data_IF_214468725885
#
_entry.id   IF_214468725885
#
_cell.length_a   1.000
_cell.length_b   1.000
_cell.length_c   1.000
_cell.angle_alpha   90.00
_cell.angle_beta   90.00
_cell.angle_gamma   90.00
#
_symmetry.space_group_name_H-M   'P 1'
#
loop_
_entity.id
_entity.type
_entity.pdbx_description
1 polymer ?
#
# COMPACT_ATOMS: atom_id res chain seq x y z
N UNK A 1 -67.36 30.94 17.46
CA UNK A 1 -66.90 30.48 19.37
C UNK A 1 -66.02 29.67 18.88
N UNK A 2 -64.66 29.14 18.43
CA UNK A 2 -63.63 28.84 19.55
C UNK A 2 -63.43 27.12 19.16
N UNK A 3 -62.49 26.59 19.43
CA UNK A 3 -61.06 27.07 18.92
C UNK A 3 -60.49 25.41 17.99
N UNK A 4 -59.80 25.79 16.97
CA UNK A 4 -58.44 25.25 16.69
C UNK A 4 -57.78 24.16 17.60
N UNK A 5 -57.41 22.86 17.26
CA UNK A 5 -56.36 22.20 17.47
C UNK A 5 -55.91 21.09 16.44
N UNK A 6 -54.97 21.53 15.77
CA UNK A 6 -54.56 20.58 14.63
C UNK A 6 -53.08 19.59 15.18
N UNK A 7 -53.26 18.25 15.25
CA UNK A 7 -52.06 17.53 15.44
C UNK A 7 -51.10 17.55 14.65
N UNK A 8 -50.32 18.59 14.56
CA UNK A 8 -49.10 18.52 12.82
C UNK A 8 -47.92 17.67 14.29
N UNK A 9 -47.67 16.66 13.42
CA UNK A 9 -46.34 16.27 13.44
C UNK A 9 -45.24 15.63 14.46
N UNK A 10 -44.80 14.07 14.43
CA UNK A 10 -43.57 14.19 14.57
C UNK A 10 -43.01 12.55 13.66
N UNK A 11 -43.14 12.91 12.34
CA UNK A 11 -42.24 12.27 11.34
C UNK A 11 -40.41 12.27 12.37
N UNK A 12 -40.25 11.06 13.37
CA UNK A 12 -38.90 10.86 14.04
C UNK A 12 -38.05 10.28 12.71
N UNK A 13 -37.90 11.09 11.52
CA UNK A 13 -36.67 10.67 10.64
C UNK A 13 -35.58 11.16 11.40
N UNK A 14 -34.69 10.31 11.34
CA UNK A 14 -33.33 10.05 11.93
C UNK A 14 -32.52 10.69 10.84
N UNK A 15 -32.76 11.90 10.89
CA UNK A 15 -31.41 12.64 9.61
C UNK A 15 -30.59 11.82 9.98
N UNK A 16 -29.84 10.75 9.33
CA UNK A 16 -28.55 10.54 8.78
C UNK A 16 -28.15 11.99 8.70
N UNK A 17 -27.25 12.60 9.04
CA UNK A 17 -26.43 13.59 9.33
C UNK A 17 -25.21 13.04 8.67
N UNK A 18 -25.25 13.19 6.93
CA UNK A 18 -23.85 12.71 6.38
C UNK A 18 -22.73 13.98 7.10
N UNK A 19 -22.10 13.22 7.98
CA UNK A 19 -21.17 14.06 8.30
C UNK A 19 -19.81 14.17 7.11
N UNK A 20 -19.82 15.39 7.00
CA UNK A 20 -18.68 15.96 6.10
C UNK A 20 -17.50 15.48 6.47
N UNK A 21 -17.22 14.59 6.41
CA UNK A 21 -16.18 14.17 7.07
C UNK A 21 -14.91 15.27 7.18
N UNK A 22 -14.48 15.29 8.35
CA UNK A 22 -13.43 16.53 7.83
C UNK A 22 -12.36 15.77 7.31
N UNK A 23 -11.47 16.05 6.48
CA UNK A 23 -10.68 15.99 5.47
C UNK A 23 -9.41 15.79 6.19
N UNK A 24 -8.96 14.34 6.08
CA UNK A 24 -8.13 13.69 7.10
C UNK A 24 -6.57 14.41 5.96
N UNK A 25 -5.40 15.47 6.96
CA UNK A 25 -4.22 15.71 6.82
C UNK A 25 -3.68 14.55 6.82
N UNK A 26 -3.06 13.93 5.68
CA UNK A 26 -1.87 12.53 6.31
C UNK A 26 -1.03 12.85 6.19
N UNK A 27 -0.39 12.47 7.01
CA UNK A 27 0.85 13.08 7.65
C UNK A 27 2.14 11.68 7.08
N UNK A 28 3.33 11.50 7.29
CA UNK A 28 4.02 11.36 6.20
C UNK A 28 4.48 9.61 7.37
N UNK A 29 3.86 9.94 9.10
CA UNK A 29 3.75 8.29 9.67
C UNK A 29 2.70 7.52 8.95
N UNK A 30 1.37 8.25 8.69
CA UNK A 30 0.52 7.72 8.47
C UNK A 30 1.06 7.39 6.48
N UNK A 31 1.42 7.85 5.99
CA UNK A 31 1.67 7.25 4.73
C UNK A 31 2.37 6.00 4.59
N UNK A 32 3.58 6.28 5.71
CA UNK A 32 4.46 5.07 5.87
C UNK A 32 3.71 3.69 6.52
N UNK A 33 2.75 4.10 7.44
CA UNK A 33 1.95 3.23 8.00
C UNK A 33 1.20 2.11 7.10
N UNK A 34 0.24 3.13 6.31
CA UNK A 34 -0.24 2.76 5.36
C UNK A 34 0.67 1.86 3.89
N UNK A 35 1.82 2.23 3.53
CA UNK A 35 2.26 1.48 2.77
C UNK A 35 3.27 -0.02 3.46
N UNK A 36 3.32 0.25 4.67
CA UNK A 36 3.86 -0.91 5.28
C UNK A 36 2.64 -2.12 5.35
N UNK A 37 1.60 -1.57 5.98
CA UNK A 37 0.60 -2.04 5.88
C UNK A 37 0.21 -3.13 4.38
N UNK A 38 -0.12 -2.24 3.51
CA UNK A 38 0.06 -2.89 1.86
C UNK A 38 1.34 -3.68 1.72
N UNK A 39 2.44 -3.58 1.92
CA UNK A 39 3.51 -4.60 2.06
C UNK A 39 3.16 -5.72 2.35
N UNK A 40 2.61 -5.71 3.54
CA UNK A 40 2.41 -6.95 4.52
C UNK A 40 1.23 -7.77 3.34
N UNK A 41 0.47 -7.25 2.76
CA UNK A 41 -0.74 -7.59 2.29
C UNK A 41 -0.42 -8.51 1.15
N UNK A 42 0.71 -7.72 0.42
CA UNK A 42 1.02 -8.03 -1.00
C UNK A 42 2.22 -9.51 -0.82
N UNK A 43 3.03 -9.88 0.67
CA UNK A 43 2.79 -10.84 1.01
C UNK A 43 2.13 -11.99 1.65
N UNK A 44 1.22 -11.44 1.79
CA UNK A 44 0.30 -12.53 2.09
C UNK A 44 -1.08 -12.97 0.78
N UNK A 45 -0.48 -12.62 -0.33
CA UNK A 45 -0.87 -13.12 -1.42
C UNK A 45 -2.19 -12.35 -1.74
N UNK A 46 -2.58 -11.12 -1.00
CA UNK A 46 -4.06 -10.25 -1.51
C UNK A 46 -3.62 -8.89 -2.37
N UNK A 47 -2.80 -8.99 -3.19
CA UNK A 47 -1.91 -8.35 -4.48
C UNK A 47 -1.99 -9.66 -5.68
N UNK A 48 -3.00 -9.30 -6.39
CA UNK A 48 -2.89 -9.42 -7.71
C UNK A 48 -2.73 -8.93 -9.06
N UNK A 49 -1.80 -9.66 -9.18
CA UNK A 49 -1.70 -8.69 -10.67
C UNK A 49 -0.43 -7.47 -10.47
N UNK A 50 -1.51 -6.41 -10.61
CA UNK A 50 -0.75 -4.71 -10.39
C UNK A 50 -2.18 -4.37 -9.39
N UNK A 51 -2.93 -5.31 -8.47
CA UNK A 51 -4.10 -4.48 -7.69
C UNK A 51 -4.02 -5.24 -6.39
N UNK A 52 -4.37 -4.49 -5.41
CA UNK A 52 -4.42 -5.07 -4.27
C UNK A 52 -6.08 -5.15 -4.29
N UNK A 53 -6.41 -6.82 -3.35
CA UNK A 53 -7.69 -7.05 -3.56
C UNK A 53 -8.11 -6.51 -2.44
N UNK A 54 -9.89 -6.52 -2.16
CA UNK A 54 -10.25 -5.55 -0.92
C UNK A 54 -10.17 -5.78 0.60
N UNK A 55 -9.47 -7.64 0.76
CA UNK A 55 -8.93 -7.82 1.84
C UNK A 55 -7.72 -6.75 2.31
N UNK A 56 -6.61 -6.51 1.00
CA UNK A 56 -5.40 -5.97 1.54
C UNK A 56 -6.10 -4.25 1.44
N UNK A 57 -7.34 -3.65 1.08
CA UNK A 57 -7.25 -1.98 1.49
C UNK A 57 -8.11 -1.96 3.12
N UNK A 58 -9.46 -3.13 3.33
CA UNK A 58 -9.96 -3.15 4.63
C UNK A 58 -8.81 -3.49 5.81
N UNK A 59 -7.50 -4.56 5.32
CA UNK A 59 -6.46 -4.81 6.46
C UNK A 59 -5.87 -3.32 6.75
N UNK A 60 -5.12 -2.31 5.62
CA UNK A 60 -4.17 -1.10 5.58
C UNK A 60 -5.52 0.04 5.75
N UNK A 61 -6.76 -0.11 6.11
CA UNK A 61 -7.60 0.92 6.73
C UNK A 61 -7.53 0.36 7.83
N UNK A 62 -7.59 -0.59 8.80
CA UNK A 62 -7.88 -1.22 9.95
C UNK A 62 -6.59 -0.82 10.76
N UNK A 63 -5.38 -0.81 10.02
CA UNK A 63 -3.81 -0.54 10.27
C UNK A 63 -3.88 1.15 10.62
N UNK A 64 -4.25 1.62 9.88
CA UNK A 64 -4.14 3.30 9.67
C UNK A 64 -5.40 3.66 10.97
N UNK A 65 -6.29 3.31 10.80
CA UNK A 65 -6.89 3.74 11.96
C UNK A 65 -6.81 3.06 13.12
N UNK A 66 -6.65 1.98 13.18
CA UNK A 66 -6.04 1.86 14.98
C UNK A 66 -4.36 2.65 15.03
N UNK A 67 -3.66 2.80 14.55
CA UNK A 67 -2.45 3.00 14.70
C UNK A 67 -2.50 4.61 14.98
N UNK A 68 -3.97 5.05 14.25
CA UNK A 68 -3.86 7.30 14.46
C UNK A 68 -4.71 7.35 15.25
N UNK A 69 -5.79 6.30 15.94
CA UNK A 69 -7.40 6.74 16.09
C UNK A 69 -7.78 7.59 15.20
N UNK A 70 -8.16 7.09 14.02
CA UNK A 70 -8.75 7.73 12.67
C UNK A 70 -10.32 6.85 12.57
N UNK A 71 -10.71 7.62 11.91
CA UNK A 71 -12.54 6.43 11.19
C UNK A 71 -11.86 6.53 9.84
N UNK A 72 -11.37 6.36 8.87
CA UNK A 72 -11.11 6.13 7.54
C UNK A 72 -12.22 4.97 6.95
N UNK A 73 -12.36 5.36 5.88
CA UNK A 73 -12.81 3.98 5.28
C UNK A 73 -12.13 3.62 3.77
N UNK A 74 -12.28 2.41 3.50
CA UNK A 74 -11.21 2.00 2.26
C UNK A 74 -10.90 3.31 1.24
N UNK A 75 -12.34 3.79 0.78
CA UNK A 75 -12.20 4.89 -0.13
C UNK A 75 -10.91 5.66 0.21
N UNK A 76 -11.45 6.49 1.13
CA UNK A 76 -9.73 7.48 1.38
C UNK A 76 -8.41 7.08 1.65
N UNK A 77 -8.26 5.56 2.13
CA UNK A 77 -7.02 4.46 1.66
C UNK A 77 -6.69 4.77 -0.02
N UNK A 78 -7.05 3.96 -0.59
CA UNK A 78 -7.15 4.10 -2.14
C UNK A 78 -6.99 5.23 -2.07
N UNK A 79 -7.42 6.05 -2.47
CA UNK A 79 -6.74 7.90 -2.47
C UNK A 79 -5.93 7.95 -2.73
N UNK A 80 -5.12 7.86 -1.24
CA UNK A 80 -4.16 8.40 -0.95
C UNK A 80 -3.10 7.26 -1.34
N UNK A 81 -3.28 5.93 -1.63
CA UNK A 81 -1.92 5.18 -2.58
C UNK A 81 -2.12 5.65 -3.53
N UNK A 82 -3.23 5.82 -4.30
CA UNK A 82 -3.12 6.55 -5.61
C UNK A 82 -2.15 8.53 -5.73
N UNK A 83 -2.30 8.86 -4.99
CA UNK A 83 -1.36 10.38 -4.52
C UNK A 83 -0.20 10.01 -4.18
N UNK A 84 0.20 8.93 -3.03
CA UNK A 84 1.43 8.23 -3.43
C UNK A 84 2.18 7.64 -4.35
N UNK A 85 1.23 6.98 -5.10
CA UNK A 85 1.87 6.01 -6.25
C UNK A 85 2.05 7.67 -7.60
N UNK A 86 1.18 8.54 -7.44
CA UNK A 86 1.73 9.70 -8.79
C UNK A 86 3.47 10.40 -7.95
N UNK A 87 2.86 10.35 -6.88
CA UNK A 87 4.58 11.16 -6.24
C UNK A 87 5.41 10.36 -6.49
N UNK A 88 5.59 8.76 -6.56
CA UNK A 88 6.68 7.90 -6.72
C UNK A 88 7.14 8.06 -7.84
N UNK A 89 6.14 7.97 -8.83
CA UNK A 89 5.94 8.26 -10.18
C UNK A 89 7.05 9.03 -10.54
N UNK A 90 7.17 10.67 -10.24
CA UNK A 90 7.67 11.66 -10.35
C UNK A 90 9.17 11.51 -10.19
N UNK A 91 9.41 11.02 -8.71
CA UNK A 91 10.51 11.03 -8.14
C UNK A 91 11.22 9.69 -9.22
N UNK A 92 10.79 8.89 -9.21
CA UNK A 92 11.43 7.75 -10.72
C UNK A 92 11.85 8.77 -11.80
N UNK A 93 11.15 9.70 -12.20
CA UNK A 93 11.20 10.13 -13.33
C UNK A 93 12.40 11.12 -12.95
N UNK A 94 12.32 11.48 -11.75
CA UNK A 94 13.57 12.65 -11.79
C UNK A 94 15.24 11.82 -11.49
N UNK A 95 15.20 10.72 -10.80
CA UNK A 95 16.14 9.65 -11.02
C UNK A 95 16.65 9.01 -12.01
N UNK A 96 15.66 9.00 -13.43
CA UNK A 96 15.83 8.52 -14.26
C UNK A 96 16.29 9.31 -15.24
N UNK A 97 16.87 10.94 -14.65
CA UNK A 97 17.71 11.67 -15.44
C UNK A 97 19.34 11.82 -15.26
N UNK A 98 19.95 12.40 -16.03
CA UNK A 98 21.59 12.11 -15.63
C UNK A 98 21.94 13.31 -14.95
N UNK A 99 22.79 12.96 -13.62
CA UNK A 99 23.01 14.02 -12.45
C UNK A 99 22.11 14.21 -11.26
N UNK A 100 21.31 12.73 -11.63
CA UNK A 100 20.24 13.17 -10.38
C UNK A 100 20.17 11.71 -9.32
N UNK A 101 20.41 11.76 -8.06
CA UNK A 101 20.77 10.57 -7.27
C UNK A 101 19.95 10.63 -6.43
N UNK A 102 19.64 9.48 -5.75
CA UNK A 102 18.57 9.39 -4.08
C UNK A 102 20.16 9.45 -3.05
N UNK A 103 19.64 10.47 -1.90
CA UNK A 103 20.85 10.29 -0.88
C UNK A 103 19.86 9.33 0.21
N UNK A 104 20.66 8.72 0.74
CA UNK A 104 20.26 7.56 2.22
C UNK A 104 20.22 8.10 3.11
N UNK A 105 20.92 9.13 3.39
CA UNK A 105 21.30 9.47 4.38
C UNK A 105 20.29 10.65 4.79
N UNK A 106 20.11 11.77 3.78
CA UNK A 106 19.27 12.84 3.72
C UNK A 106 17.67 12.20 3.74
N UNK A 107 17.72 11.27 3.06
CA UNK A 107 16.25 10.65 2.55
C UNK A 107 15.79 11.68 1.73
N UNK A 108 16.57 11.93 0.46
CA UNK A 108 16.05 13.87 -0.31
C UNK A 108 17.11 12.87 -1.97
N UNK A 109 16.31 13.79 -2.98
CA UNK A 109 16.69 14.04 -4.28
C UNK A 109 17.72 14.70 -3.96
N UNK A 110 19.10 14.37 -4.64
CA UNK A 110 20.32 15.22 -4.57
C UNK A 110 20.55 15.12 -6.27
N UNK A 111 21.53 16.15 -6.58
CA UNK A 111 21.95 16.30 -7.82
C UNK A 111 23.28 17.11 -7.95
N UNK A 112 24.30 16.89 -9.34
CA UNK A 112 25.16 17.30 -9.82
C UNK A 112 25.26 18.81 -9.23
N UNK A 113 24.46 19.47 -9.69
CA UNK A 113 24.24 21.11 -9.38
C UNK A 113 23.04 21.87 -9.16
N UNK A 114 22.96 22.95 -8.62
CA UNK A 114 22.02 23.83 -8.41
C UNK A 114 21.39 24.21 -9.41
N UNK A 115 21.89 23.99 -10.84
CA UNK A 115 21.63 24.75 -12.20
C UNK A 115 21.20 23.49 -13.04
N UNK A 116 21.58 22.06 -12.76
CA UNK A 116 20.62 21.11 -13.52
C UNK A 116 19.27 21.37 -12.42
N UNK A 117 18.86 21.58 -11.72
CA UNK A 117 17.62 21.51 -10.37
C UNK A 117 17.06 22.36 -10.89
N UNK A 118 17.46 23.73 -11.15
CA UNK A 118 16.78 24.77 -11.43
C UNK A 118 16.58 24.56 -12.62
N UNK A 119 16.85 24.30 -13.84
CA UNK A 119 16.58 24.09 -15.75
C UNK A 119 15.23 22.79 -15.05
N UNK A 120 15.61 21.53 -14.49
CA UNK A 120 14.17 20.74 -14.06
C UNK A 120 12.98 21.29 -14.00
N UNK A 121 13.12 21.94 -12.77
CA UNK A 121 12.01 22.58 -12.46
C UNK A 121 11.23 23.37 -13.35
N UNK A 122 12.09 24.68 -14.31
CA UNK A 122 11.61 25.48 -15.33
C UNK A 122 11.04 24.57 -16.02
N UNK A 123 11.29 23.74 -16.41
CA UNK A 123 11.14 22.47 -18.06
C UNK A 123 9.40 21.97 -17.38
N UNK A 124 8.30 21.98 -18.56
CA UNK A 124 7.15 21.10 -18.48
C UNK A 124 7.33 20.03 -17.84
N UNK A 125 6.76 19.09 -17.16
CA UNK A 125 7.16 17.92 -16.78
C UNK A 125 5.87 17.07 -15.94
N UNK A 126 5.86 16.20 -15.45
CA UNK A 126 4.74 15.71 -14.39
C UNK A 126 4.58 16.31 -13.23
N UNK A 127 6.19 16.83 -13.00
CA UNK A 127 6.28 17.55 -11.82
C UNK A 127 5.48 18.53 -11.77
N UNK A 128 5.71 19.52 -12.67
CA UNK A 128 5.37 20.85 -12.92
C UNK A 128 3.30 21.23 -12.73
N UNK A 129 2.70 19.75 -13.06
CA UNK A 129 1.50 19.39 -13.58
C UNK A 129 0.89 18.80 -11.97
N UNK A 130 1.73 18.53 -11.00
CA UNK A 130 1.53 18.71 -9.38
C UNK A 130 1.64 19.68 -8.55
N UNK A 131 2.15 20.66 -9.42
CA UNK A 131 2.49 21.74 -8.43
C UNK A 131 1.06 23.11 -8.51
N UNK A 132 -0.26 22.93 -9.42
CA UNK A 132 -1.01 23.27 -9.84
C UNK A 132 -1.75 23.94 -7.96
N UNK A 133 -1.35 24.80 -7.54
CA UNK A 133 -1.81 25.19 -5.79
C UNK A 133 -0.61 25.54 -4.88
N UNK A 134 -0.30 27.30 -5.58
CA UNK A 134 0.78 27.85 -4.72
C UNK A 134 1.40 27.19 -3.73
N UNK A 135 1.94 26.19 -3.35
CA UNK A 135 3.28 26.16 -2.28
C UNK A 135 4.44 25.14 -3.19
N UNK A 136 5.43 26.12 -3.24
CA UNK A 136 6.82 25.42 -3.50
C UNK A 136 6.82 24.05 -3.02
N UNK A 137 6.58 22.47 -3.52
CA UNK A 137 7.07 21.65 -3.05
C UNK A 137 8.85 21.89 -3.14
N UNK A 138 9.05 21.75 -1.52
CA UNK A 138 11.21 21.34 -1.66
C UNK A 138 11.10 19.86 -2.02
N UNK A 139 11.43 19.48 -2.83
CA UNK A 139 11.18 18.19 -3.24
C UNK A 139 12.66 17.46 -2.53
N UNK A 140 13.61 18.27 -2.20
CA UNK A 140 14.41 18.32 -1.40
C UNK A 140 13.90 17.36 0.08
N UNK A 141 13.02 18.06 0.35
CA UNK A 141 12.45 17.21 1.65
C UNK A 141 11.16 16.65 1.81
N UNK A 142 11.20 15.78 0.84
CA UNK A 142 10.09 15.00 0.36
C UNK A 142 9.32 13.75 1.62
N UNK A 143 10.47 13.36 2.42
CA UNK A 143 10.03 12.59 3.66
C UNK A 143 9.36 13.57 4.93
N UNK A 144 9.13 14.69 4.98
CA UNK A 144 8.86 15.87 5.98
C UNK A 144 7.43 16.47 5.84
N UNK A 145 6.97 16.43 4.41
CA UNK A 145 6.00 17.24 3.85
C UNK A 145 4.42 16.66 3.68
N UNK A 146 4.36 15.65 3.87
CA UNK A 146 3.81 14.54 3.21
C UNK A 146 2.55 15.16 4.05
N UNK A 147 1.96 16.01 5.23
CA UNK A 147 1.14 16.28 6.18
C UNK A 147 0.45 17.68 5.37
N UNK A 148 0.66 17.99 4.32
CA UNK A 148 -0.24 19.25 3.68
C UNK A 148 -1.10 19.61 2.62
N UNK A 149 -1.24 18.25 2.35
CA UNK A 149 -2.23 17.74 1.01
C UNK A 149 -3.33 17.61 1.66
N UNK A 150 -4.32 18.37 0.85
CA UNK A 150 -6.05 17.82 0.83
C UNK A 150 -6.27 16.69 -0.24
N UNK A 151 -6.64 15.77 0.12
CA UNK A 151 -7.54 14.64 -0.79
C UNK A 151 -8.00 15.40 -1.87
N UNK A 152 -7.61 15.58 -2.89
CA UNK A 152 -8.66 16.01 -4.11
C UNK A 152 -9.69 15.21 -4.16
N UNK A 153 -11.22 16.37 -4.26
CA UNK A 153 -12.35 16.14 -4.59
C UNK A 153 -12.51 15.40 -6.20
N UNK A 154 -12.73 14.36 -6.54
CA UNK A 154 -12.72 13.28 -7.83
C UNK A 154 -13.43 14.19 -9.05
N UNK A 155 -12.64 15.01 -9.84
CA UNK A 155 -12.85 15.05 -11.13
C UNK A 155 -11.46 15.49 -11.86
N UNK A 156 -11.99 14.23 -12.95
CA UNK A 156 -11.05 14.60 -14.49
C UNK A 156 -9.54 14.39 -14.58
N UNK A 157 -9.11 13.37 -14.73
CA UNK A 157 -8.35 13.10 -16.29
C UNK A 157 -7.66 11.97 -15.97
N UNK A 158 -8.04 11.19 -17.16
CA UNK A 158 -7.49 9.30 -17.43
C UNK A 158 -6.55 9.08 -18.23
N UNK A 159 -5.61 8.56 -17.02
CA UNK A 159 -4.59 7.24 -17.76
C UNK A 159 -4.68 6.48 -16.42
N UNK A 160 -5.58 5.19 -17.22
CA UNK A 160 -6.19 3.93 -16.14
C UNK A 160 -4.61 3.49 -15.50
N UNK A 161 -4.27 3.50 -14.05
CA UNK A 161 -4.12 2.99 -13.25
C UNK A 161 -4.88 1.77 -12.57
N UNK A 162 -4.91 0.46 -12.75
CA UNK A 162 -5.88 -0.34 -12.94
C UNK A 162 -6.54 -0.40 -10.71
N UNK A 163 -6.21 0.70 -10.53
CA UNK A 163 -7.12 0.58 -8.98
C UNK A 163 -8.65 1.19 -9.05
N UNK A 164 -9.37 0.02 -9.30
CA UNK A 164 -10.63 -0.06 -9.65
C UNK A 164 -11.62 1.10 -8.30
N UNK A 165 -12.55 1.67 -9.11
CA UNK A 165 -12.80 2.32 -7.48
C UNK A 165 -14.20 1.04 -6.71
N UNK A 166 -14.87 0.97 -6.02
CA UNK A 166 -15.22 0.15 -5.54
C UNK A 166 -16.83 0.30 -6.15
N UNK A 167 -16.83 -0.61 -6.50
CA UNK A 167 -18.55 -0.84 -6.78
C UNK A 167 -19.05 -1.78 -6.10
N UNK A 168 -19.91 -2.15 -4.85
CA UNK A 168 -20.40 -2.91 -4.58
C UNK A 168 -21.72 -3.31 -5.11
N UNK A 169 -22.32 -4.43 -4.73
CA UNK A 169 -23.38 -5.00 -5.62
C UNK A 169 -24.44 -3.91 -5.13
N UNK A 170 -25.55 -3.59 -5.91
CA UNK A 170 -26.74 -2.82 -5.95
C UNK A 170 -27.33 -4.07 -6.20
N UNK A 171 -28.32 -4.37 -4.79
CA UNK A 171 -29.09 -4.97 -5.21
C UNK A 171 -30.65 -3.50 -5.34
N UNK A 172 -31.50 -4.39 -6.09
CA UNK A 172 -32.88 -3.35 -6.36
C UNK A 172 -32.78 -3.15 -8.06
N UNK A 173 -33.74 -3.88 -8.73
CA UNK A 173 -34.61 -3.71 -9.98
C UNK A 173 -34.72 -4.04 -11.18
N UNK A 174 -35.53 -5.01 -11.40
CA UNK A 174 -35.92 -5.69 -13.30
C UNK A 174 -35.80 -4.21 -14.16
N UNK A 175 -35.69 -4.88 -15.49
CA UNK A 175 -36.05 -4.16 -16.16
C UNK A 175 -37.73 -4.51 -16.63
N UNK A 176 -38.15 -3.63 -17.99
CA UNK A 176 -37.73 -3.48 -19.65
C UNK A 176 -38.43 -2.58 -20.52
N UNK A 177 -37.74 -2.41 -21.16
CA UNK A 177 -38.66 -2.46 -22.66
C UNK A 177 -38.01 -1.20 -23.30
N UNK A 178 -38.26 -1.11 -25.00
CA UNK A 178 -39.02 -0.56 -25.57
C UNK A 178 -38.39 1.02 -26.38
N UNK A 179 -37.49 0.37 -27.71
CA UNK A 179 -37.46 0.40 -29.40
C UNK A 179 -37.14 1.97 -29.73
N UNK A 180 -36.26 1.51 -31.05
CA UNK A 180 -35.88 2.37 -31.91
C UNK A 180 -34.97 3.75 -32.58
N UNK A 181 -33.86 3.06 -33.36
CA UNK A 181 -33.57 3.09 -34.55
C UNK A 181 -33.03 4.60 -34.66
N UNK A 182 -31.90 4.83 -35.89
CA UNK A 182 -30.33 5.09 -35.93
C UNK A 182 -30.16 6.70 -36.83
N UNK A 183 -29.11 7.02 -36.45
CA UNK A 183 -28.73 8.19 -37.45
C UNK A 183 -27.21 7.97 -37.95
N UNK A 184 -26.69 8.27 -38.88
CA UNK A 184 -25.53 7.64 -39.26
C UNK A 184 -24.06 8.19 -39.13
N UNK A 185 -23.18 7.28 -39.56
CA UNK A 185 -21.99 7.69 -38.38
C UNK A 185 -21.02 8.05 -40.55
N UNK A 186 -20.48 8.92 -40.11
CA UNK A 186 -19.15 9.75 -41.04
C UNK A 186 -18.15 8.29 -40.69
N UNK A 187 -17.51 7.86 -42.27
CA UNK A 187 -16.43 7.06 -42.15
C UNK A 187 -15.27 7.30 -41.71
N UNK A 188 -14.50 5.86 -40.78
CA UNK A 188 -13.20 5.97 -39.84
C UNK A 188 -12.35 5.35 -40.58
N UNK A 189 -11.30 5.65 -40.88
CA UNK A 189 -10.14 5.55 -41.21
C UNK A 189 -9.49 4.38 -40.99
N UNK A 190 -9.24 3.17 -41.42
CA UNK A 190 -8.50 1.32 -40.94
C UNK A 190 -7.21 1.85 -40.62
N UNK A 191 -6.59 1.68 -40.14
CA UNK A 191 -5.62 1.35 -39.67
C UNK A 191 -5.02 0.05 -39.82
N UNK A 192 -3.89 -1.02 -40.84
CA UNK A 192 -3.96 -2.31 -41.06
C UNK A 192 -3.19 -2.96 -39.57
N UNK A 193 -4.18 -4.25 -39.43
CA UNK A 193 -3.54 -5.37 -38.40
C UNK A 193 -2.59 -5.96 -38.56
N UNK A 194 -1.59 -6.06 -37.64
CA UNK A 194 -0.12 -6.99 -36.89
C UNK A 194 -0.76 -8.47 -37.35
N UNK A 195 -0.17 -9.56 -37.28
CA UNK A 195 -0.37 -10.86 -37.74
C UNK A 195 -0.08 -11.95 -36.20
N UNK A 196 -0.95 -12.89 -36.00
CA UNK A 196 -1.41 -13.62 -34.88
C UNK A 196 0.21 -14.17 -34.18
N UNK A 197 1.17 -14.78 -34.80
CA UNK A 197 2.54 -15.47 -34.47
C UNK A 197 3.02 -15.07 -33.21
N UNK A 198 3.00 -13.58 -33.22
CA UNK A 198 3.67 -13.15 -31.67
C UNK A 198 3.23 -13.34 -30.74
N UNK A 199 2.02 -13.59 -30.70
CA UNK A 199 0.78 -13.67 -29.21
C UNK A 199 1.90 -14.86 -28.39
N UNK A 200 1.49 -16.32 -29.09
CA UNK A 200 2.20 -17.43 -28.62
C UNK A 200 3.56 -17.16 -28.35
N UNK A 201 4.54 -17.01 -28.88
CA UNK A 201 6.19 -16.47 -28.31
C UNK A 201 5.40 -15.85 -27.08
N UNK A 202 5.07 -14.81 -27.31
CA UNK A 202 4.93 -13.56 -25.69
C UNK A 202 4.60 -14.67 -24.78
N UNK A 203 3.17 -15.34 -24.84
CA UNK A 203 2.44 -16.47 -24.04
C UNK A 203 3.26 -17.14 -23.76
N UNK A 204 4.01 -17.93 -24.28
CA UNK A 204 5.11 -18.89 -23.77
C UNK A 204 6.79 -18.12 -22.95
N UNK A 205 6.98 -17.07 -23.31
CA UNK A 205 7.60 -16.18 -22.87
C UNK A 205 7.31 -15.80 -21.05
N UNK A 206 5.66 -15.44 -21.08
CA UNK A 206 5.25 -14.64 -20.19
C UNK A 206 5.25 -16.36 -18.92
N UNK A 207 4.77 -17.73 -19.59
CA UNK A 207 5.10 -18.45 -18.84
C UNK A 207 6.35 -19.24 -18.13
N UNK A 208 7.48 -19.14 -18.96
CA UNK A 208 8.54 -19.16 -18.43
C UNK A 208 8.91 -18.17 -17.54
N UNK A 209 8.58 -17.01 -17.68
CA UNK A 209 9.02 -15.96 -16.42
C UNK A 209 8.36 -16.17 -15.34
N UNK A 210 7.21 -16.52 -14.93
CA UNK A 210 6.06 -17.38 -13.99
C UNK A 210 7.16 -18.60 -13.62
N UNK A 211 7.48 -19.52 -14.07
CA UNK A 211 8.27 -20.29 -13.76
C UNK A 211 9.39 -19.92 -12.96
N UNK A 212 10.05 -19.07 -13.97
CA UNK A 212 11.14 -18.81 -12.98
C UNK A 212 11.19 -17.90 -11.75
N UNK A 213 10.15 -17.03 -11.62
CA UNK A 213 9.71 -16.43 -10.43
C UNK A 213 9.31 -17.26 -9.35
N UNK A 214 8.66 -18.29 -9.81
CA UNK A 214 8.00 -19.33 -9.03
C UNK A 214 9.82 -20.50 -7.43
N UNK A 215 9.93 -20.49 -8.94
CA UNK A 215 11.59 -21.13 -8.40
C UNK A 215 12.09 -20.05 -7.40
N UNK A 216 12.92 -18.67 -7.87
CA UNK A 216 12.91 -17.95 -6.78
C UNK A 216 12.85 -17.82 -5.86
N UNK A 217 10.70 -17.62 -5.76
CA UNK A 217 10.16 -17.44 -4.37
C UNK A 217 10.49 -18.84 -3.87
N UNK A 218 10.21 -20.08 -4.12
CA UNK A 218 10.69 -20.92 -3.78
C UNK A 218 11.84 -21.08 -2.97
N UNK A 219 13.02 -20.88 -3.54
CA UNK A 219 14.25 -21.28 -3.26
C UNK A 219 14.71 -19.53 -2.18
N UNK A 220 14.28 -18.48 -2.29
CA UNK A 220 13.94 -17.31 -0.93
C UNK A 220 13.51 -18.47 0.53
N UNK A 221 12.00 -18.68 0.12
CA UNK A 221 11.70 -19.48 1.30
C UNK A 221 12.00 -20.34 1.96
N UNK A 222 13.09 -21.08 1.23
CA UNK A 222 13.69 -22.24 2.23
C UNK A 222 14.95 -21.75 2.52
N UNK A 223 15.51 -20.32 2.30
CA UNK A 223 16.45 -19.64 2.84
C UNK A 223 16.22 -19.27 4.26
N UNK A 224 14.93 -18.94 4.20
CA UNK A 224 14.12 -18.69 5.72
C UNK A 224 13.41 -19.53 6.65
N UNK A 225 13.49 -21.07 6.01
CA UNK A 225 12.99 -21.73 7.15
C UNK A 225 13.99 -22.15 8.05
N UNK A 226 13.29 -22.26 9.37
CA UNK A 226 13.97 -22.48 11.03
C UNK A 226 13.99 -24.14 10.71
N UNK A 227 15.12 -24.77 10.64
CA UNK A 227 14.87 -26.42 11.41
C UNK A 227 14.55 -25.95 13.42
N UNK A 228 12.75 -26.53 13.55
CA UNK A 228 12.63 -26.61 14.26
C UNK A 228 12.83 -27.40 15.67
N UNK A 229 14.18 -28.35 15.11
CA UNK A 229 15.05 -28.94 16.20
C UNK A 229 15.71 -28.98 16.05
N UNK A 230 16.61 -28.31 15.21
CA UNK A 230 17.73 -27.45 15.93
C UNK A 230 17.46 -26.03 16.73
N UNK A 231 16.46 -25.61 16.84
CA UNK A 231 15.82 -24.54 17.39
C UNK A 231 15.31 -24.84 18.81
N UNK A 232 14.84 -26.35 19.10
CA UNK A 232 14.40 -26.66 19.97
C UNK A 232 16.00 -27.01 21.11
N UNK A 233 16.58 -27.53 20.08
CA UNK A 233 17.64 -28.21 20.93
C UNK A 233 18.66 -27.21 21.06
N UNK A 234 19.06 -26.19 20.41
CA UNK A 234 19.50 -25.03 20.91
C UNK A 234 19.27 -24.33 22.40
N UNK A 235 17.66 -24.74 22.17
CA UNK A 235 17.22 -23.65 23.87
C UNK A 235 17.47 -24.59 24.68
N UNK A 236 17.00 -25.63 24.98
CA UNK A 236 17.31 -27.00 25.79
C UNK A 236 19.26 -27.24 26.16
N UNK A 237 19.55 -26.65 24.80
CA UNK A 237 21.31 -26.28 25.49
C UNK A 237 21.38 -25.58 26.48
N UNK A 238 20.75 -24.78 27.09
CA UNK A 238 20.64 -23.54 27.54
C UNK A 238 20.62 -23.68 29.15
N UNK A 239 21.97 -23.80 29.81
CA UNK A 239 22.46 -24.08 31.00
C UNK A 239 21.90 -23.44 31.87
N UNK A 240 20.73 -23.58 33.53
CA UNK A 240 20.26 -23.48 33.92
C UNK A 240 18.73 -22.83 33.82
N UNK A 241 18.06 -23.39 32.33
CA UNK A 241 16.40 -23.24 32.48
C UNK A 241 16.16 -24.25 32.27
N UNK A 242 15.04 -24.05 33.04
CA UNK A 242 13.92 -24.49 33.34
C UNK A 242 13.12 -25.36 32.47
N UNK A 243 12.69 -26.49 32.45
CA UNK A 243 12.17 -27.15 30.99
C UNK A 243 10.15 -25.86 30.62
N UNK A 244 9.72 -25.33 31.30
CA UNK A 244 8.62 -24.55 31.54
C UNK A 244 9.35 -23.01 31.19
N UNK A 245 10.68 -22.60 31.05
CA UNK A 245 11.02 -21.93 30.50
C UNK A 245 11.32 -22.14 29.34
N UNK A 246 12.30 -23.19 28.86
CA UNK A 246 12.43 -23.49 27.89
C UNK A 246 11.68 -23.80 26.80
N UNK A 247 10.43 -24.63 27.05
CA UNK A 247 9.07 -24.51 26.03
C UNK A 247 8.66 -22.98 25.82
N UNK A 248 8.32 -22.26 26.65
CA UNK A 248 8.44 -20.63 26.63
C UNK A 248 9.05 -19.92 25.38
N UNK A 249 10.41 -20.11 25.72
CA UNK A 249 11.30 -19.46 25.11
C UNK A 249 11.25 -19.92 23.49
N UNK A 250 11.49 -21.59 23.46
CA UNK A 250 10.69 -22.24 22.07
C UNK A 250 9.67 -22.00 21.07
N UNK A 251 8.53 -21.98 22.09
CA UNK A 251 7.16 -20.93 21.27
C UNK A 251 7.17 -19.31 20.65
N UNK A 252 8.43 -18.81 21.73
CA UNK A 252 8.85 -17.09 21.47
C UNK A 252 9.42 -16.81 20.68
N UNK A 253 10.35 -17.81 20.09
CA UNK A 253 11.61 -18.09 19.05
C UNK A 253 10.90 -18.72 17.83
N UNK A 254 9.86 -19.46 18.27
CA UNK A 254 9.54 -20.31 16.98
C UNK A 254 7.70 -19.43 16.07
N UNK A 255 7.78 -18.20 16.94
CA UNK A 255 6.62 -17.56 16.53
C UNK A 255 7.27 -16.04 16.05
N UNK A 256 8.68 -16.41 15.50
CA UNK A 256 9.13 -15.02 15.02
C UNK A 256 10.70 -14.95 14.57
N UNK A 257 10.60 -16.06 13.01
CA UNK A 257 11.66 -16.61 12.25
C UNK A 257 12.93 -15.56 12.65
N UNK A 258 12.63 -13.90 12.52
CA UNK A 258 13.92 -13.89 12.56
C UNK A 258 14.83 -13.69 13.93
N UNK A 259 14.23 -13.75 15.04
CA UNK A 259 15.09 -13.99 16.55
C UNK A 259 15.01 -15.47 16.60
N UNK A 260 14.55 -16.27 16.14
CA UNK A 260 15.22 -17.66 15.79
C UNK A 260 16.71 -18.01 15.23
N UNK A 261 16.64 -16.97 14.09
CA UNK A 261 18.10 -17.05 13.23
C UNK A 261 18.78 -16.64 13.90
N UNK A 262 18.56 -15.31 14.50
CA UNK A 262 19.59 -14.62 15.53
C UNK A 262 19.91 -15.45 16.65
N UNK A 263 18.97 -15.84 17.48
CA UNK A 263 19.46 -16.56 18.59
C UNK A 263 20.25 -18.27 17.63
N UNK A 264 19.83 -18.56 17.20
CA UNK A 264 20.72 -19.69 16.80
C UNK A 264 22.73 -19.30 16.36
N UNK A 265 22.75 -18.31 15.58
CA UNK A 265 23.59 -17.70 15.38
C UNK A 265 24.53 -17.24 16.53
N UNK A 266 24.09 -17.36 18.02
CA UNK A 266 24.92 -16.70 19.16
C UNK A 266 25.23 -18.30 19.58
N UNK A 267 26.43 -18.76 20.04
CA UNK A 267 26.47 -19.60 21.23
C UNK A 267 26.02 -19.76 22.60
N UNK A 268 26.16 -20.88 22.85
CA UNK A 268 25.09 -21.24 24.10
C UNK A 268 25.41 -19.84 25.52
N UNK A 269 26.25 -19.80 25.85
CA UNK A 269 26.53 -18.41 26.68
C UNK A 269 25.44 -17.02 26.26
N UNK A 270 26.06 -16.77 25.16
CA UNK A 270 25.16 -15.72 24.21
C UNK A 270 23.26 -16.12 24.15
N UNK A 271 23.39 -17.30 23.78
CA UNK A 271 21.76 -17.57 23.89
C UNK A 271 20.90 -17.58 24.98
N UNK A 272 22.13 -17.74 26.39
CA UNK A 272 21.13 -17.93 27.86
C UNK A 272 21.40 -15.81 27.73
N UNK A 273 22.46 -15.35 28.01
CA UNK A 273 22.47 -13.68 27.70
C UNK A 273 21.20 -13.39 26.73
N UNK A 274 20.69 -13.88 25.88
CA UNK A 274 19.87 -13.09 24.87
C UNK A 274 18.03 -13.08 25.08
N UNK A 275 18.52 -14.88 26.47
CA UNK A 275 17.08 -14.73 26.37
C UNK A 275 16.78 -14.04 27.67
N UNK A 276 17.54 -14.09 28.85
CA UNK A 276 17.49 -13.20 30.35
C UNK A 276 17.09 -11.57 29.76
N UNK A 277 17.91 -11.01 28.64
CA UNK A 277 17.01 -9.56 28.60
C UNK A 277 16.10 -9.66 28.19
N UNK A 278 15.68 -10.84 27.04
CA UNK A 278 14.35 -10.08 26.52
C UNK A 278 13.00 -11.12 27.69
N UNK A 279 13.38 -11.89 28.51
CA UNK A 279 12.42 -12.30 29.95
C UNK A 279 13.18 -11.87 31.41
N UNK A 280 13.21 -10.69 31.53
CA UNK A 280 14.23 -10.42 32.54
C UNK A 280 13.51 -10.63 33.80
N UNK A 281 12.17 -11.13 33.77
CA UNK A 281 11.72 -11.51 34.95
C UNK A 281 11.69 -13.49 35.46
N UNK A 282 12.91 -13.88 33.98
CA UNK A 282 13.72 -15.22 34.64
C UNK A 282 14.45 -15.48 35.17
N UNK A 283 15.32 -14.23 35.63
CA UNK A 283 16.18 -13.84 37.01
C UNK A 283 15.89 -14.94 38.21
#
# INVERSE_FOLDING_TARGET
>A
MTKRMESYGLLGQRRDVKHKGRNVVWSVAMDKCLIEALAVQARNGNKIERCFNENAYTAACVAVNSHFNLNLNNQKVINRLKTIKKRYKVIKDILCRDGFRWNPTSKMIDCDSEELWKRYVAAPSRWTKMRDGNRPLQVRNFVEESASFHSPSSEDLSETDDTESYTGPSEYAELPNGSQDPLPNSPQRQHPKRPRASEALQDAMLAVASSIRRLADAMELSKHSIDANELLEAVMEVDGLEEAKQMYAFEYLNADPVKARAFLTYNARMRKIYLFRQFWWWK
#
